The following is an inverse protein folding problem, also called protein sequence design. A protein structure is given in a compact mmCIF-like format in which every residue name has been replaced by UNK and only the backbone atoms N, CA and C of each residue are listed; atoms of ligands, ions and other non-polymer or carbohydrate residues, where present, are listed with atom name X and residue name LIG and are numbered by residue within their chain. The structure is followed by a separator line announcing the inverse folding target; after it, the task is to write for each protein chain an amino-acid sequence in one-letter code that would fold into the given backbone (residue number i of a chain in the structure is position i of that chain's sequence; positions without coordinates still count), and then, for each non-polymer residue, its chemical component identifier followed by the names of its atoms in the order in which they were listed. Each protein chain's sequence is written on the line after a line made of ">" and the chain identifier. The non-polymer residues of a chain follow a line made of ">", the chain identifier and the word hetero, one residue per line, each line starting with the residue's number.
data_IF_688977447665
#
_entry.id   IF_688977447665
#
_cell.length_a   1.000
_cell.length_b   1.000
_cell.length_c   1.000
_cell.angle_alpha   90.00
_cell.angle_beta   90.00
_cell.angle_gamma   90.00
#
_symmetry.space_group_name_H-M   'P 1'
#
loop_
_entity.id
_entity.type
_entity.pdbx_description
1 polymer ?
#
# COMPACT_ATOMS: atom_id res chain seq x y z
N UNK A 1 -11.41 25.86 12.41
CA UNK A 1 -10.35 25.49 11.03
C UNK A 1 -10.90 25.80 10.13
N UNK A 2 -10.28 26.25 8.92
CA UNK A 2 -10.29 25.80 7.69
C UNK A 2 -10.48 24.70 7.10
N UNK A 3 -11.46 24.09 6.90
CA UNK A 3 -11.35 22.61 6.31
C UNK A 3 -10.92 22.31 5.20
N UNK A 4 -10.37 23.06 4.02
CA UNK A 4 -10.16 23.14 3.10
C UNK A 4 -8.82 22.53 2.43
N UNK A 5 -8.17 22.84 3.26
CA UNK A 5 -6.45 22.48 3.20
C UNK A 5 -6.55 21.05 3.15
N UNK A 6 -7.31 20.38 4.26
CA UNK A 6 -7.65 19.20 4.70
C UNK A 6 -8.42 18.05 3.51
N UNK A 7 -9.35 19.02 3.27
CA UNK A 7 -9.89 18.37 1.76
C UNK A 7 -9.38 18.16 0.82
N UNK A 8 -8.76 19.36 -0.25
CA UNK A 8 -7.71 19.12 -1.01
C UNK A 8 -6.64 17.93 -1.21
N UNK A 9 -5.63 18.11 0.26
CA UNK A 9 -4.88 17.12 0.25
C UNK A 9 -5.26 15.70 0.21
N UNK A 10 -6.92 15.69 1.13
CA UNK A 10 -7.08 13.99 1.05
C UNK A 10 -7.82 14.01 0.29
N UNK A 11 -8.40 14.46 -0.77
CA UNK A 11 -9.04 14.44 -2.11
C UNK A 11 -7.58 13.99 -3.11
N UNK A 12 -6.64 15.09 -3.12
CA UNK A 12 -5.51 14.55 -4.41
C UNK A 12 -4.68 13.16 -3.76
N UNK A 13 -4.25 12.79 -2.84
CA UNK A 13 -3.46 11.89 -1.72
C UNK A 13 -4.57 10.64 -2.43
N UNK A 14 -6.14 10.44 -1.58
CA UNK A 14 -6.30 9.22 -2.68
C UNK A 14 -6.59 9.17 -3.73
N UNK A 15 -6.88 10.18 -4.27
CA UNK A 15 -7.01 10.00 -6.51
C UNK A 15 -5.49 9.33 -6.33
N UNK A 16 -4.25 9.85 -6.00
CA UNK A 16 -2.93 9.37 -6.02
C UNK A 16 -2.78 7.75 -6.13
N UNK A 17 -3.29 7.42 -4.41
CA UNK A 17 -3.09 6.10 -4.21
C UNK A 17 -4.12 5.11 -5.02
N UNK A 18 -5.59 5.85 -5.63
CA UNK A 18 -6.19 5.15 -6.29
C UNK A 18 -5.46 4.73 -7.70
N UNK A 19 -4.85 5.94 -8.40
CA UNK A 19 -4.57 5.27 -9.26
C UNK A 19 -2.68 4.54 -9.84
N UNK A 20 -2.27 4.84 -8.54
CA UNK A 20 -1.13 3.69 -8.35
C UNK A 20 -1.38 2.42 -7.80
N UNK A 21 -3.05 1.94 -7.37
CA UNK A 21 -3.49 0.85 -6.81
C UNK A 21 -3.96 0.44 -8.20
N UNK A 22 -4.19 1.00 -9.55
CA UNK A 22 -4.45 0.68 -10.65
C UNK A 22 -3.07 0.12 -11.27
N UNK A 23 -2.20 1.38 -11.32
CA UNK A 23 -1.28 1.07 -12.65
C UNK A 23 -0.49 0.31 -11.99
N UNK A 24 -0.02 -0.37 -10.61
CA UNK A 24 0.19 -1.58 -10.32
C UNK A 24 0.08 -2.57 -11.18
N UNK A 25 -1.23 -3.01 -10.82
CA UNK A 25 -1.61 -4.34 -10.98
C UNK A 25 -2.00 -4.73 -12.82
N UNK A 26 -2.35 -3.63 -12.86
CA UNK A 26 -2.43 -3.12 -14.92
C UNK A 26 -0.92 -3.82 -15.32
N UNK A 27 0.90 -2.87 -14.56
CA UNK A 27 1.97 -3.16 -15.19
C UNK A 27 2.22 -4.90 -15.11
N UNK A 28 1.93 -5.35 -13.90
CA UNK A 28 2.16 -6.88 -14.14
C UNK A 28 0.93 -7.79 -15.27
N UNK A 29 0.11 -7.47 -15.09
CA UNK A 29 -1.33 -8.21 -15.94
C UNK A 29 -0.71 -7.86 -18.01
N UNK A 30 -0.07 -6.62 -18.24
CA UNK A 30 0.49 -6.26 -19.31
C UNK A 30 1.65 -6.16 -19.67
N UNK A 31 2.47 -7.28 -18.55
CA UNK A 31 4.00 -7.49 -18.75
C UNK A 31 5.02 -6.52 -19.51
N UNK A 32 4.31 -5.02 -18.60
CA UNK A 32 4.98 -3.60 -18.51
C UNK A 32 6.62 -3.39 -17.44
N UNK A 33 7.18 -2.77 -18.26
CA UNK A 33 8.91 -2.70 -17.31
C UNK A 33 8.17 -2.78 -15.60
N UNK A 34 8.95 -3.37 -15.23
CA UNK A 34 9.53 -3.86 -13.43
C UNK A 34 9.06 -1.87 -12.87
N UNK A 35 10.11 -1.23 -13.76
CA UNK A 35 10.33 0.05 -13.23
C UNK A 35 8.95 0.57 -13.22
N UNK A 36 7.77 0.58 -13.55
CA UNK A 36 6.97 0.52 -13.56
C UNK A 36 6.01 0.42 -12.35
N UNK A 37 6.10 -0.75 -12.45
CA UNK A 37 5.74 -1.84 -11.26
C UNK A 37 5.98 -0.98 -9.87
N UNK A 38 7.51 -0.97 -9.80
CA UNK A 38 7.64 -0.05 -8.57
C UNK A 38 7.96 1.25 -8.45
N UNK A 39 8.08 2.02 -9.51
CA UNK A 39 7.81 3.55 -9.40
C UNK A 39 6.46 3.67 -8.96
N UNK A 40 5.12 2.74 -9.19
CA UNK A 40 4.01 3.10 -9.02
C UNK A 40 3.97 2.73 -7.38
N UNK A 41 4.43 1.61 -6.85
CA UNK A 41 4.44 1.62 -5.68
C UNK A 41 5.22 1.83 -4.43
N UNK A 42 6.29 2.97 -5.23
CA UNK A 42 7.13 3.99 -4.56
C UNK A 42 6.17 5.18 -4.09
N UNK A 43 5.58 5.79 -5.24
CA UNK A 43 4.89 6.93 -5.47
C UNK A 43 3.33 6.53 -4.05
N UNK A 44 3.07 5.59 -4.43
CA UNK A 44 1.39 4.95 -3.39
C UNK A 44 2.20 5.49 -1.81
N UNK A 45 3.33 4.88 -1.41
CA UNK A 45 3.40 5.02 0.21
C UNK A 45 3.38 6.49 0.32
N UNK A 46 4.09 7.64 0.02
CA UNK A 46 4.03 9.21 0.94
C UNK A 46 2.27 9.44 0.39
N UNK A 47 1.71 8.76 -0.95
CA UNK A 47 0.81 9.45 -1.07
C UNK A 47 -0.33 8.59 0.20
N UNK A 48 -0.01 7.61 0.36
CA UNK A 48 -1.23 6.64 1.73
C UNK A 48 -0.78 7.46 2.90
N UNK A 49 0.30 7.96 3.18
CA UNK A 49 0.90 9.04 4.12
C UNK A 49 -0.10 9.80 4.48
N UNK A 50 -0.02 10.79 2.99
CA UNK A 50 -1.21 11.75 3.19
C UNK A 50 -2.53 11.63 3.19
N UNK A 51 -3.29 10.93 2.76
CA UNK A 51 -4.00 10.44 2.81
C UNK A 51 -4.41 10.11 4.35
N UNK A 52 -3.50 9.37 5.15
CA UNK A 52 -4.09 9.20 6.27
C UNK A 52 -3.57 10.64 7.36
N UNK A 53 -3.32 11.21 7.37
CA UNK A 53 -3.12 12.87 7.79
C UNK A 53 -4.20 13.43 7.49
N UNK A 54 -4.75 13.22 6.15
CA UNK A 54 -6.67 14.49 6.09
C UNK A 54 -7.50 13.01 6.87
N UNK A 55 -7.20 11.84 7.10
CA UNK A 55 -7.98 10.69 7.49
C UNK A 55 -8.24 11.37 9.08
N UNK A 56 -6.72 11.45 9.39
CA UNK A 56 -6.93 11.88 10.94
C UNK A 56 -7.41 13.17 11.72
N UNK A 57 -7.19 14.75 10.42
CA UNK A 57 -7.99 15.34 10.59
C UNK A 57 -9.56 15.49 10.42
N UNK A 58 -9.55 14.82 9.58
CA UNK A 58 -11.03 14.39 9.06
C UNK A 58 -12.25 13.78 10.62
N UNK A 59 -11.52 13.08 11.44
CA UNK A 59 -11.77 12.36 12.69
C UNK A 59 -12.05 13.15 13.54
N UNK A 60 -13.14 12.59 14.47
CA UNK A 60 -14.07 13.36 15.48
C UNK A 60 -12.99 13.32 16.65
N UNK A 61 -12.74 14.25 17.52
CA UNK A 61 -12.11 14.16 18.50
C UNK A 61 -11.71 12.83 19.42
N UNK A 62 -12.83 12.16 19.74
CA UNK A 62 -13.40 10.54 20.27
C UNK A 62 -12.32 9.51 19.93
N UNK A 63 -12.79 9.55 18.34
CA UNK A 63 -11.34 8.95 17.31
C UNK A 63 -10.48 9.42 16.90
N UNK A 64 -9.52 10.40 17.42
CA UNK A 64 -7.78 10.68 16.95
C UNK A 64 -7.26 9.42 17.35
N UNK A 65 -7.27 8.74 18.44
CA UNK A 65 -6.66 7.71 19.05
C UNK A 65 -6.21 6.82 17.85
N UNK A 66 -7.20 6.01 17.30
CA UNK A 66 -7.21 5.55 16.39
C UNK A 66 -6.79 6.21 15.23
N UNK A 67 -7.16 7.03 14.32
CA UNK A 67 -6.95 7.33 13.41
C UNK A 67 -5.08 8.14 13.36
N UNK A 68 -4.84 8.45 14.82
CA UNK A 68 -2.98 8.30 14.98
C UNK A 68 -2.69 7.22 15.13
N UNK A 69 -2.69 6.20 15.41
CA UNK A 69 -2.41 4.73 15.65
C UNK A 69 -2.14 4.30 13.92
N UNK A 70 -3.31 4.74 12.81
CA UNK A 70 -3.93 4.24 11.56
C UNK A 70 -2.80 5.27 10.91
N UNK A 71 -2.40 6.24 11.15
CA UNK A 71 -0.89 7.20 10.53
C UNK A 71 -0.17 6.84 10.98
N UNK A 72 0.58 6.38 12.29
CA UNK A 72 1.69 5.64 12.74
C UNK A 72 2.15 4.62 12.08
N UNK A 73 1.01 3.39 11.49
CA UNK A 73 1.36 2.40 10.91
C UNK A 73 1.93 2.82 9.72
N UNK A 74 0.98 3.87 8.33
CA UNK A 74 0.98 4.47 7.60
C UNK A 74 2.31 5.01 7.09
N UNK A 75 3.16 5.84 8.18
CA UNK A 75 4.33 5.95 7.85
C UNK A 75 5.69 4.85 8.21
N UNK A 76 5.27 3.74 9.11
CA UNK A 76 5.99 2.31 8.91
C UNK A 76 5.83 1.80 7.72
N UNK A 77 4.70 2.08 7.28
CA UNK A 77 4.64 0.70 6.15
C UNK A 77 5.36 2.09 4.53
N UNK A 78 5.42 3.30 4.77
CA UNK A 78 5.81 4.06 3.72
C UNK A 78 7.30 4.10 4.03
N UNK A 79 7.79 3.94 5.31
CA UNK A 79 9.54 3.90 5.00
C UNK A 79 10.10 2.46 4.93
N UNK A 80 9.24 1.06 4.77
CA UNK A 80 9.74 -0.34 4.46
C UNK A 80 9.70 -0.21 3.26
N UNK A 81 8.85 0.11 2.42
CA UNK A 81 8.03 -0.17 1.36
C UNK A 81 8.94 0.70 0.36
N UNK A 82 8.87 2.22 0.66
CA UNK A 82 10.20 2.79 0.12
C UNK A 82 11.23 2.87 0.20
N UNK A 83 12.14 1.98 1.23
CA UNK A 83 13.54 1.71 0.93
C UNK A 83 13.25 0.36 0.19
N UNK A 84 12.63 -0.33 -0.08
CA UNK A 84 12.49 -1.77 -0.99
C UNK A 84 12.65 -1.10 -2.55
N UNK A 85 11.69 -0.41 -2.67
CA UNK A 85 11.42 -0.25 -4.12
C UNK A 85 12.58 1.04 -4.75
N UNK A 86 12.81 2.20 -4.10
CA UNK A 86 13.64 2.61 -4.13
C UNK A 86 15.56 2.19 -4.50
N UNK A 87 15.53 0.74 -3.56
CA UNK A 87 16.75 0.05 -4.17
C UNK A 87 16.86 -0.91 -5.29
N UNK A 88 15.42 -1.55 -5.55
CA UNK A 88 14.74 -1.61 -7.00
C UNK A 88 15.51 -0.74 -8.11
N UNK A 89 14.82 0.42 -7.88
CA UNK A 89 14.84 1.27 -9.09
C UNK A 89 16.23 1.88 -9.25
N UNK A 90 17.08 1.74 -8.00
CA UNK A 90 18.29 2.46 -8.58
C UNK A 90 19.38 1.72 -8.10
N UNK A 91 19.70 0.98 -7.15
CA UNK A 91 20.47 0.04 -7.37
C UNK A 91 21.07 -1.24 -7.74
N UNK A 92 19.80 -1.69 -8.09
CA UNK A 92 19.62 -3.28 -8.82
C UNK A 92 19.35 -2.92 -10.20
N UNK A 93 18.70 -1.86 -10.59
CA UNK A 93 18.39 -1.63 -12.02
C UNK A 93 19.50 -0.96 -12.54
N UNK A 94 20.13 -0.49 -12.06
CA UNK A 94 21.68 0.37 -12.76
C UNK A 94 22.79 -0.21 -12.70
N UNK A 95 22.77 -1.23 -11.21
CA UNK A 95 24.24 -1.86 -10.74
C UNK A 95 25.62 -1.23 -11.47
N UNK A 96 25.81 0.08 -11.45
CA UNK A 96 26.80 0.66 -11.71
C UNK A 96 28.28 0.72 -11.23
N UNK A 97 28.26 -0.48 -10.16
CA UNK A 97 29.80 -0.73 -9.87
C UNK A 97 29.83 -2.15 -10.37
N UNK A 98 29.36 -2.76 -11.44
CA UNK A 98 28.81 -4.03 -11.74
C UNK A 98 29.50 -5.29 -11.09
N UNK A 99 28.47 -4.97 -9.56
CA UNK A 99 28.57 -6.09 -8.06
C UNK A 99 27.88 -7.54 -8.89
N UNK A 100 28.99 -8.48 -8.55
CA UNK A 100 28.96 -9.55 -8.48
C UNK A 100 27.18 -10.44 -8.23
N UNK A 101 26.71 -11.34 -9.18
CA UNK A 101 25.09 -11.21 -8.53
C UNK A 101 24.70 -12.10 -7.68
N UNK A 102 25.77 -12.85 -6.50
CA UNK A 102 25.55 -13.11 -5.17
C UNK A 102 25.95 -12.25 -4.20
N UNK A 103 26.03 -11.11 -4.76
CA UNK A 103 26.13 -9.88 -3.36
C UNK A 103 24.95 -8.92 -3.45
N UNK A 104 24.44 -8.99 -4.60
CA UNK A 104 22.91 -7.96 -4.82
C UNK A 104 22.47 -9.19 -4.63
N UNK A 105 22.27 -10.71 -4.86
CA UNK A 105 20.58 -11.52 -4.73
C UNK A 105 20.04 -11.19 -3.56
N UNK A 106 20.46 -10.81 -2.23
CA UNK A 106 19.48 -10.60 -1.26
C UNK A 106 18.63 -9.21 -1.14
N UNK A 107 19.28 -8.29 -2.68
CA UNK A 107 18.62 -7.08 -2.23
C UNK A 107 17.72 -7.14 -3.69
N UNK A 108 17.39 -8.30 -4.47
CA UNK A 108 16.65 -8.38 -5.57
C UNK A 108 15.04 -8.56 -5.37
N UNK A 109 14.19 -8.23 -5.36
CA UNK A 109 12.38 -8.56 -5.27
C UNK A 109 12.09 -9.60 -5.86
N UNK A 110 12.69 -10.75 -4.99
CA UNK A 110 12.18 -12.07 -5.16
C UNK A 110 11.47 -12.79 -3.47
N UNK A 111 10.96 -13.69 -3.93
CA UNK A 111 10.29 -14.51 -2.33
C UNK A 111 11.47 -15.48 -2.10
N UNK A 112 11.47 -15.03 -0.82
CA UNK A 112 12.51 -15.43 0.11
C UNK A 112 13.80 -14.54 0.47
N UNK A 113 14.11 -13.61 -0.63
CA UNK A 113 14.60 -12.31 -0.24
C UNK A 113 14.57 -11.28 0.99
N UNK A 114 15.72 -11.11 1.66
CA UNK A 114 15.23 -10.14 3.06
C UNK A 114 14.59 -8.81 2.09
N UNK A 115 14.83 -8.32 1.11
CA UNK A 115 14.10 -7.36 0.53
C UNK A 115 12.40 -7.26 0.72
N UNK A 116 12.12 -8.71 -0.36
CA UNK A 116 10.63 -9.39 0.21
C UNK A 116 10.13 -9.45 1.22
N UNK A 117 11.38 -10.21 2.51
CA UNK A 117 10.21 -10.29 3.84
C UNK A 117 10.29 -8.62 4.24
N UNK A 118 11.20 -7.71 3.69
CA UNK A 118 10.79 -6.33 4.63
C UNK A 118 9.24 -5.48 3.72
N UNK A 119 9.04 -6.09 2.27
CA UNK A 119 8.37 -5.34 1.52
C UNK A 119 6.85 -5.95 2.52
N UNK A 120 7.18 -6.87 2.86
CA UNK A 120 5.67 -8.09 3.25
C UNK A 120 5.73 -7.43 4.51
N UNK A 121 6.43 -7.19 5.70
CA UNK A 121 6.52 -6.79 7.00
C UNK A 121 5.90 -5.06 6.94
N UNK A 122 6.36 -4.36 5.54
CA UNK A 122 5.52 -3.27 5.06
C UNK A 122 4.10 -3.30 4.92
N UNK A 123 3.85 -4.01 4.09
CA UNK A 123 2.31 -4.13 3.68
C UNK A 123 1.35 -4.95 5.36
N UNK A 124 2.28 -5.78 6.30
CA UNK A 124 0.88 -5.61 7.34
C UNK A 124 1.03 -4.77 8.04
N UNK A 125 2.05 -3.38 8.16
CA UNK A 125 1.65 -2.42 8.74
C UNK A 125 0.61 -1.43 7.81
N UNK A 126 0.29 -1.40 6.60
CA UNK A 126 -0.79 -1.31 5.43
C UNK A 126 -2.11 -1.87 5.90
N UNK A 127 -2.18 -2.97 6.29
CA UNK A 127 -3.25 -3.44 6.84
C UNK A 127 -3.73 -3.06 8.07
N UNK A 128 -2.68 -2.94 9.37
CA UNK A 128 -3.08 -2.79 10.32
C UNK A 128 -3.30 -1.06 9.81
N UNK A 129 -2.83 -0.08 9.09
CA UNK A 129 -3.24 1.03 8.93
C UNK A 129 -4.59 1.30 8.75
N UNK A 130 -4.84 0.60 7.96
CA UNK A 130 -6.51 0.43 7.57
C UNK A 130 -7.49 0.01 8.61
N UNK A 131 -7.22 -0.75 9.16
CA UNK A 131 -7.74 -1.31 10.32
C UNK A 131 -8.18 -0.15 11.43
N UNK A 132 -6.73 0.37 11.31
CA UNK A 132 -7.12 1.48 12.90
C UNK A 132 -7.96 2.55 12.22
N UNK A 133 -7.51 3.13 10.85
CA UNK A 133 -8.55 3.64 10.40
C UNK A 133 -9.85 3.64 9.94
N UNK A 134 -10.73 2.40 10.09
CA UNK A 134 -11.83 2.11 9.59
C UNK A 134 -12.65 2.61 10.84
N UNK A 135 -12.29 2.75 12.22
CA UNK A 135 -13.33 3.19 12.97
C UNK A 135 -13.50 4.98 12.92
N UNK A 136 -12.93 5.42 11.93
CA UNK A 136 -12.86 7.04 12.17
C UNK A 136 -14.36 7.39 11.36
N UNK A 137 -14.62 6.57 10.58
CA UNK A 137 -15.90 6.79 9.57
C UNK A 137 -16.85 6.35 10.64
N UNK A 138 -18.22 7.42 10.55
CA UNK A 138 -19.08 7.23 11.30
C UNK A 138 -20.46 7.95 10.73
N UNK A 139 -20.33 8.65 9.30
CA UNK A 139 -21.55 9.33 8.91
C UNK A 139 -22.80 8.44 8.09
N UNK A 140 -23.06 8.58 7.16
CA UNK A 140 -23.94 8.18 6.27
C UNK A 140 -23.36 6.72 5.52
N UNK A 141 -24.04 6.49 4.18
CA UNK A 141 -23.37 4.96 3.56
C UNK A 141 -22.07 5.14 2.90
N UNK A 142 -21.94 5.95 2.39
CA UNK A 142 -20.29 6.57 1.99
C UNK A 142 -19.44 6.08 2.97
N UNK A 143 -19.35 6.52 3.96
CA UNK A 143 -18.44 6.24 5.12
C UNK A 143 -19.06 4.66 5.92
N UNK A 144 -19.74 4.22 5.69
CA UNK A 144 -19.66 2.84 6.24
C UNK A 144 -19.00 2.03 5.04
N UNK A 145 -19.34 2.27 4.27
CA UNK A 145 -18.52 1.45 2.96
C UNK A 145 -17.19 1.26 3.15
N UNK A 146 -16.80 2.47 3.18
CA UNK A 146 -15.09 3.12 3.67
C UNK A 146 -14.64 2.42 4.96
N UNK A 147 -15.15 2.40 5.85
CA UNK A 147 -15.20 1.97 7.21
C UNK A 147 -15.15 0.09 6.58
N UNK A 148 -15.85 -0.47 6.31
CA UNK A 148 -15.81 -2.11 6.38
C UNK A 148 -15.05 -2.32 5.34
N UNK A 149 -14.78 -1.78 4.60
CA UNK A 149 -13.57 -2.38 3.48
C UNK A 149 -12.45 -1.75 4.04
N UNK A 150 -12.05 -0.93 4.79
CA UNK A 150 -10.76 -0.80 5.27
C UNK A 150 -10.51 -1.96 6.92
N UNK A 151 -11.81 -1.94 7.46
CA UNK A 151 -11.67 -3.12 8.60
C UNK A 151 -11.24 -4.36 8.02
N UNK A 152 -12.44 -5.22 6.83
CA UNK A 152 -11.81 -6.08 6.11
C UNK A 152 -10.74 -6.35 5.42
N UNK A 153 -9.85 -5.20 4.95
CA UNK A 153 -8.75 -4.92 4.82
C UNK A 153 -7.68 -5.82 5.44
N UNK A 154 -7.79 -4.88 6.92
CA UNK A 154 -6.92 -5.24 8.03
C UNK A 154 -7.08 -6.96 8.61
N UNK A 155 -8.18 -7.12 8.72
CA UNK A 155 -8.59 -8.16 9.61
C UNK A 155 -7.98 -9.70 8.82
N UNK A 156 -8.83 -9.60 7.35
CA UNK A 156 -8.48 -10.50 5.95
C UNK A 156 -6.86 -11.08 5.43
N UNK A 157 -5.99 -9.60 5.76
CA UNK A 157 -4.98 -9.18 5.49
C UNK A 157 -3.85 -9.47 6.03
N UNK A 158 -4.01 -8.80 7.11
CA UNK A 158 -2.76 -8.42 8.08
C UNK A 158 -1.50 -9.60 8.37
N UNK A 159 -2.65 -11.30 8.91
CA UNK A 159 -2.42 -12.10 9.11
C UNK A 159 -1.20 -13.40 8.07
N UNK A 160 -2.52 -13.30 7.20
CA UNK A 160 -1.78 -14.02 6.08
C UNK A 160 -0.49 -13.51 5.37
N UNK A 161 -0.13 -11.41 4.98
CA UNK A 161 0.73 -11.16 4.74
C UNK A 161 2.06 -11.37 5.40
N UNK A 162 1.49 -11.52 7.08
CA UNK A 162 2.41 -11.96 7.89
C UNK A 162 3.33 -12.93 8.25
N UNK A 163 2.38 -14.37 7.87
CA UNK A 163 2.92 -15.35 7.78
C UNK A 163 3.32 -16.08 6.80
N UNK A 164 2.97 -15.59 5.14
CA UNK A 164 3.51 -16.11 4.35
C UNK A 164 4.82 -16.32 3.54
N UNK A 165 5.76 -15.20 4.29
CA UNK A 165 6.79 -14.95 4.02
C UNK A 165 7.65 -15.84 4.97
N UNK A 166 6.97 -16.35 5.85
CA UNK A 166 7.70 -17.32 6.92
C UNK A 166 7.41 -19.11 7.04
N UNK A 167 6.64 -18.81 5.67
CA UNK A 167 6.33 -20.71 4.60
C UNK A 167 7.76 -20.68 3.29
N UNK A 168 7.79 -21.83 3.54
CA UNK A 168 8.70 -22.16 2.41
C UNK A 168 8.28 -22.17 0.90
N UNK A 169 7.88 -21.44 0.10
CA UNK A 169 7.19 -21.15 -0.79
C UNK A 169 7.58 -21.94 -1.92
N UNK A 170 7.05 -23.17 -2.85
CA UNK A 170 7.00 -23.70 -3.78
C UNK A 170 7.73 -23.07 -4.87
N UNK A 171 9.15 -23.74 -5.41
CA UNK A 171 9.80 -23.27 -6.58
C UNK A 171 9.75 -24.00 -7.36
N UNK A 172 9.62 -23.99 -8.60
CA UNK A 172 10.20 -24.52 -9.60
C UNK A 172 11.73 -25.20 -10.17
N UNK A 173 11.48 -26.16 -11.13
CA UNK A 173 13.40 -26.74 -11.19
C UNK A 173 14.21 -25.68 -11.75
N UNK A 174 13.73 -24.32 -11.93
CA UNK A 174 14.61 -23.13 -12.43
C UNK A 174 14.42 -22.01 -11.72
N UNK A 175 14.18 -22.14 -10.25
CA UNK A 175 13.95 -21.79 -9.32
C UNK A 175 12.90 -20.65 -8.87
N UNK A 176 12.02 -20.61 -10.44
CA UNK A 176 11.12 -19.72 -10.49
C UNK A 176 10.04 -19.91 -9.54
N UNK A 177 9.40 -19.07 -8.21
CA UNK A 177 8.35 -19.34 -7.77
C UNK A 177 7.28 -20.11 -8.30
N UNK A 178 6.37 -21.10 -8.23
CA UNK A 178 5.31 -21.77 -8.62
C UNK A 178 4.35 -20.25 -7.56
N UNK A 179 4.71 -19.66 -6.04
CA UNK A 179 4.43 -18.97 -5.68
C UNK A 179 3.99 -17.26 -6.38
N UNK A 180 5.43 -17.20 -7.26
CA UNK A 180 5.02 -15.82 -8.00
C UNK A 180 3.73 -15.66 -8.80
N UNK A 181 2.99 -16.51 -9.37
CA UNK A 181 1.68 -16.73 -10.02
C UNK A 181 0.34 -16.45 -9.23
N UNK A 182 0.61 -17.23 -8.08
CA UNK A 182 -0.41 -16.80 -7.26
C UNK A 182 -0.55 -15.67 -6.63
N UNK A 183 0.77 -15.35 -5.96
CA UNK A 183 1.34 -13.87 -5.29
C UNK A 183 0.76 -13.26 -6.29
N UNK A 184 0.87 -12.77 -7.79
CA UNK A 184 0.42 -11.96 -8.84
C UNK A 184 -0.90 -11.45 -8.50
N UNK A 185 -1.19 -13.19 -8.64
CA UNK A 185 -3.09 -12.75 -8.52
C UNK A 185 -3.46 -12.48 -7.57
N UNK A 186 -2.79 -12.66 -6.27
CA UNK A 186 -3.47 -12.28 -5.07
C UNK A 186 -3.15 -10.55 -5.02
N UNK A 187 -2.21 -9.92 -5.73
CA UNK A 187 -1.54 -9.28 -5.33
C UNK A 187 -2.57 -7.95 -6.53
N UNK A 188 -2.97 -8.81 -7.72
CA UNK A 188 -3.93 -7.89 -9.04
C UNK A 188 -5.16 -7.82 -7.88
N UNK A 189 -6.06 -8.94 -7.52
CA UNK A 189 -7.28 -9.05 -7.08
C UNK A 189 -6.88 -7.54 -5.74
N UNK A 190 -6.04 -8.60 -4.44
CA UNK A 190 -5.82 -6.68 -3.71
C UNK A 190 -5.77 -5.52 -3.82
N UNK A 191 -4.97 -5.36 -4.97
CA UNK A 191 -4.85 -3.84 -5.34
C UNK A 191 -6.14 -2.99 -6.02
N UNK A 192 -6.78 -3.74 -6.48
CA UNK A 192 -8.65 -3.68 -6.89
C UNK A 192 -9.63 -3.05 -5.82
N UNK A 193 -9.45 -4.03 -5.15
CA UNK A 193 -9.93 -4.19 -3.83
C UNK A 193 -9.64 -2.58 -3.17
N UNK A 194 -8.18 -2.52 -3.01
CA UNK A 194 -7.95 -1.26 -1.86
C UNK A 194 -8.52 0.23 -2.80
N UNK A 195 -8.23 -0.36 -4.29
CA UNK A 195 -8.66 1.03 -5.32
C UNK A 195 -9.98 1.16 -4.86
N UNK A 196 -10.97 0.24 -4.65
CA UNK A 196 -12.05 0.90 -4.96
C UNK A 196 -12.37 1.62 -3.48
N UNK A 197 -11.71 1.06 -2.57
CA UNK A 197 -11.63 1.87 -1.08
C UNK A 197 -11.28 2.73 -0.81
N UNK A 198 -9.93 2.96 -1.40
CA UNK A 198 -9.45 4.07 -1.77
C UNK A 198 -10.28 5.54 -2.72
N UNK A 199 -10.85 4.67 -3.46
CA UNK A 199 -11.41 5.39 -4.54
C UNK A 199 -12.45 5.97 -3.87
N UNK A 200 -13.38 5.24 -3.28
CA UNK A 200 -14.71 5.88 -2.08
C UNK A 200 -14.24 7.38 -1.37
N UNK A 201 -12.77 7.10 -0.66
CA UNK A 201 -12.33 7.87 0.15
C UNK A 201 -11.81 8.76 -0.65
N UNK A 202 -11.60 9.25 -1.87
CA UNK A 202 -11.75 10.47 -2.92
C UNK A 202 -12.81 11.34 -3.05
N UNK A 203 -13.83 9.90 -2.98
CA UNK A 203 -15.69 10.62 -3.79
C UNK A 203 -15.86 11.49 -2.06
N UNK A 204 -15.52 10.58 -0.95
CA UNK A 204 -15.82 11.55 0.47
C UNK A 204 -15.28 13.11 0.51
N UNK A 205 -13.60 12.52 0.58
CA UNK A 205 -13.25 13.91 0.47
C UNK A 205 -13.32 15.11 -0.72
N UNK A 206 -13.98 14.77 -1.77
CA UNK A 206 -14.52 15.62 -3.03
C UNK A 206 -15.94 16.72 -2.51
N UNK A 207 -16.57 15.69 -2.11
CA UNK A 207 -17.84 15.79 -1.11
C UNK A 207 -17.39 17.23 0.10
N UNK A 208 -16.38 17.20 0.56
CA UNK A 208 -16.10 17.98 2.08
C UNK A 208 -15.59 18.98 0.84
N UNK A 209 -14.67 18.91 -0.30
CA UNK A 209 -14.04 19.73 -0.49
C UNK A 209 -15.30 20.87 -1.24
N UNK A 210 -16.41 20.47 -1.59
CA UNK A 210 -17.40 21.22 -2.35
C UNK A 210 -18.29 21.89 -0.70
N UNK A 211 -18.19 21.51 -0.33
CA UNK A 211 -19.08 22.48 1.01
C UNK A 211 -17.59 23.53 1.81
N UNK A 212 -16.51 23.55 1.70
CA UNK A 212 -15.67 24.01 2.51
C UNK A 212 -15.49 25.16 1.42
#
# INVERSE_FOLDING_TARGET
>A
MNQKPIAQLGFWSSVVVTLMLIVFPLSLAFDWSLAVAYGSSFLLAPAFVAMMVSIHHYAVPEKKVWSQLGLSFAIIYAVMCSLTYYIQLTFIENNYLPIANEVTAPFVFIPGTPIFAQDMLGYVFFCLATLAAGPVFTGGKLEAWIKWLFIFNGILFAIPTLILPALVMPVNAAGTGVGNQVGDYANIVWSFYIAIATGLTATLFKRLKSIA
#
